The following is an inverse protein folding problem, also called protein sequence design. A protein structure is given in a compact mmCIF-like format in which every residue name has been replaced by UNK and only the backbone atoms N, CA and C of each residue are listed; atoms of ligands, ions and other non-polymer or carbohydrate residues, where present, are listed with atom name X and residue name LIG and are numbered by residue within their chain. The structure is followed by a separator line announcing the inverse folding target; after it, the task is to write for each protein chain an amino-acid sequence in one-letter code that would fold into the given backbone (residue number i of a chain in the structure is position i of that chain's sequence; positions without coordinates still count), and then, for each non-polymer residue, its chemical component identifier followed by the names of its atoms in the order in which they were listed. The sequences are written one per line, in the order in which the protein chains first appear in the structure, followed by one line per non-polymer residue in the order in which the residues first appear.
data_IF_257304136255
#
_entry.id   IF_257304136255
#
_cell.length_a   1.000
_cell.length_b   1.000
_cell.length_c   1.000
_cell.angle_alpha   90.00
_cell.angle_beta   90.00
_cell.angle_gamma   90.00
#
_symmetry.space_group_name_H-M   'P 1'
#
loop_
_entity.id
_entity.type
_entity.pdbx_description
1 polymer ?
#
# COMPACT_ATOMS: atom_id res chain seq x y z
N UNK A 1 -24.60 -11.73 26.00
CA UNK A 1 -24.14 -10.91 24.98
C UNK A 1 -22.70 -11.57 24.69
N UNK A 2 -22.21 -11.12 26.14
CA UNK A 2 -20.62 -10.97 25.67
C UNK A 2 -20.15 -12.64 25.89
N UNK A 3 -20.65 -13.69 26.61
CA UNK A 3 -20.10 -15.35 26.39
C UNK A 3 -20.36 -15.87 25.35
N UNK A 4 -21.62 -15.59 24.60
CA UNK A 4 -21.67 -15.90 22.96
C UNK A 4 -20.91 -15.10 21.91
N UNK A 5 -20.46 -14.08 21.82
CA UNK A 5 -19.39 -13.25 20.57
C UNK A 5 -17.92 -14.17 20.98
N UNK A 6 -17.26 -14.58 22.30
CA UNK A 6 -16.34 -15.20 22.98
C UNK A 6 -16.06 -16.67 22.66
N UNK A 7 -17.37 -17.21 22.78
CA UNK A 7 -17.14 -18.47 22.44
C UNK A 7 -17.47 -19.25 20.67
N UNK A 8 -18.33 -17.94 20.08
CA UNK A 8 -18.57 -18.49 18.53
C UNK A 8 -17.44 -17.46 17.70
N UNK A 9 -17.47 -16.51 18.01
CA UNK A 9 -16.80 -15.31 16.85
C UNK A 9 -15.52 -14.55 18.08
N UNK A 10 -14.39 -15.37 18.61
CA UNK A 10 -13.77 -15.28 19.06
C UNK A 10 -12.56 -13.92 18.35
N UNK A 11 -12.49 -14.17 16.98
CA UNK A 11 -11.63 -13.13 16.52
C UNK A 11 -12.22 -11.72 16.42
N UNK A 12 -13.99 -11.33 16.45
CA UNK A 12 -14.38 -10.40 16.31
C UNK A 12 -14.52 -9.44 17.49
N UNK A 13 -14.48 -10.49 18.45
CA UNK A 13 -14.52 -10.18 19.62
C UNK A 13 -13.02 -9.29 20.45
N UNK A 14 -11.97 -10.34 19.85
CA UNK A 14 -10.39 -10.08 20.36
C UNK A 14 -10.54 -8.96 19.38
N UNK A 15 -10.72 -8.45 18.42
CA UNK A 15 -10.47 -7.45 17.75
C UNK A 15 -11.35 -6.25 17.65
N UNK A 16 -12.36 -6.22 18.33
CA UNK A 16 -13.23 -4.96 18.80
C UNK A 16 -13.91 -4.29 17.25
N UNK A 17 -13.72 -5.42 16.54
CA UNK A 17 -13.95 -4.80 14.96
C UNK A 17 -15.28 -4.57 14.93
N UNK A 18 -16.05 -4.81 15.41
CA UNK A 18 -17.66 -4.71 15.67
C UNK A 18 -17.97 -2.82 15.40
N UNK A 19 -17.14 -2.55 16.72
CA UNK A 19 -17.38 -1.17 16.33
C UNK A 19 -16.84 -0.57 15.59
N UNK A 20 -15.79 -0.41 15.51
CA UNK A 20 -14.70 0.29 14.49
C UNK A 20 -14.79 -0.08 12.94
N UNK A 21 -15.27 -1.01 12.20
CA UNK A 21 -15.30 -1.22 10.87
C UNK A 21 -16.70 -0.50 10.55
N UNK A 22 -17.78 -0.80 11.42
CA UNK A 22 -19.26 -0.06 10.65
C UNK A 22 -18.53 2.11 10.72
N UNK A 23 -17.60 1.96 11.97
CA UNK A 23 -17.73 3.44 12.21
C UNK A 23 -16.60 4.37 10.87
N UNK A 24 -15.40 3.05 10.53
CA UNK A 24 -14.73 3.83 9.50
C UNK A 24 -15.02 3.73 8.07
N UNK A 25 -15.89 2.99 8.03
CA UNK A 25 -16.84 2.16 7.28
C UNK A 25 -17.86 3.77 6.43
N UNK A 26 -18.22 4.40 7.83
CA UNK A 26 -19.44 5.63 8.18
C UNK A 26 -18.55 6.90 7.90
N UNK A 27 -17.34 7.12 8.58
CA UNK A 27 -16.25 8.46 8.08
C UNK A 27 -15.89 8.05 6.73
N UNK A 28 -15.87 6.58 5.71
CA UNK A 28 -15.64 6.84 4.28
C UNK A 28 -16.73 7.06 3.36
N UNK A 29 -17.74 7.17 3.87
CA UNK A 29 -19.32 7.86 3.41
C UNK A 29 -19.13 9.32 3.95
N UNK A 30 -19.14 9.79 4.59
CA UNK A 30 -19.01 11.34 5.36
C UNK A 30 -18.13 11.66 4.32
N UNK A 31 -17.00 11.72 4.46
CA UNK A 31 -16.14 11.90 3.26
C UNK A 31 -15.97 11.91 1.75
N UNK A 32 -16.90 10.59 1.06
CA UNK A 32 -17.61 11.15 0.17
C UNK A 32 -18.17 12.04 -0.26
N UNK A 33 -19.53 12.33 0.85
CA UNK A 33 -20.57 13.16 0.66
C UNK A 33 -19.66 14.73 0.90
N UNK A 34 -18.51 15.25 1.59
CA UNK A 34 -17.87 16.14 2.22
C UNK A 34 -17.30 16.87 0.78
N UNK A 35 -16.99 15.55 -0.19
CA UNK A 35 -15.97 15.70 -1.22
C UNK A 35 -17.11 16.01 -2.28
N UNK A 36 -18.28 15.46 -2.28
CA UNK A 36 -19.27 16.28 -3.62
C UNK A 36 -20.14 17.21 -3.13
N UNK A 37 -20.38 17.90 -1.71
CA UNK A 37 -20.90 18.88 -1.57
C UNK A 37 -19.78 19.97 -1.68
N UNK A 38 -18.41 19.63 -1.86
CA UNK A 38 -16.89 20.96 -1.72
C UNK A 38 -17.19 21.69 -3.14
N UNK A 39 -17.09 20.74 -4.13
CA UNK A 39 -17.48 21.05 -5.83
C UNK A 39 -18.74 21.72 -6.10
N UNK A 40 -18.54 23.51 -6.33
CA UNK A 40 -19.63 24.42 -6.70
C UNK A 40 -19.21 25.41 -7.73
N UNK A 41 -19.93 25.90 -8.48
CA UNK A 41 -19.38 26.74 -9.56
C UNK A 41 -18.47 27.95 -8.69
N UNK A 42 -18.11 28.78 -7.84
CA UNK A 42 -17.44 29.35 -6.93
C UNK A 42 -16.29 28.79 -6.84
N UNK A 43 -15.55 27.32 -6.80
CA UNK A 43 -14.43 26.88 -7.32
C UNK A 43 -13.97 26.79 -8.40
N UNK A 44 -14.85 26.36 -9.16
CA UNK A 44 -14.35 26.03 -10.68
C UNK A 44 -14.17 27.28 -11.31
N UNK A 45 -14.43 28.51 -11.43
CA UNK A 45 -14.29 29.50 -11.88
C UNK A 45 -13.32 30.05 -12.38
N UNK A 46 -12.05 30.00 -11.15
CA UNK A 46 -10.49 30.38 -11.37
C UNK A 46 -10.05 29.75 -12.33
N UNK A 47 -8.73 30.63 -13.09
CA UNK A 47 -8.17 29.53 -14.07
C UNK A 47 -7.67 28.62 -14.06
N UNK A 48 -7.37 28.18 -12.83
CA UNK A 48 -6.94 26.22 -12.92
C UNK A 48 -7.50 26.06 -11.13
N UNK A 49 -8.65 24.87 -11.29
CA UNK A 49 -8.73 23.61 -10.50
C UNK A 49 -7.84 22.52 -10.38
N UNK A 50 -7.10 22.66 -8.90
CA UNK A 50 -6.22 21.03 -8.58
C UNK A 50 -7.72 20.88 -7.91
N UNK A 51 -7.64 19.36 -8.02
CA UNK A 51 -8.45 18.45 -7.23
C UNK A 51 -7.68 17.88 -5.58
N UNK A 52 -6.03 18.23 -6.25
CA UNK A 52 -5.43 18.39 -4.37
C UNK A 52 -5.45 19.50 -3.76
N UNK A 53 -5.41 20.86 -4.44
CA UNK A 53 -5.49 21.84 -3.53
C UNK A 53 -6.62 22.00 -2.76
N UNK A 54 -7.71 21.62 -3.23
CA UNK A 54 -9.00 21.54 -2.47
C UNK A 54 -9.23 20.49 -1.62
N UNK A 55 -8.02 19.69 -1.32
CA UNK A 55 -8.04 18.97 -0.76
C UNK A 55 -7.01 19.15 1.00
N UNK A 56 -6.29 19.84 0.26
CA UNK A 56 -5.03 20.06 1.33
C UNK A 56 -5.20 21.43 2.26
N UNK A 57 -6.41 21.53 2.21
CA UNK A 57 -7.09 22.53 3.61
C UNK A 57 -7.44 22.07 4.50
N UNK A 58 -8.64 22.58 5.16
CA UNK A 58 -9.87 21.80 5.97
C UNK A 58 -10.26 20.26 5.86
N UNK A 59 -10.26 19.69 4.73
CA UNK A 59 -10.66 18.23 4.32
C UNK A 59 -9.40 17.65 4.83
N UNK A 60 -8.06 17.64 4.43
CA UNK A 60 -7.04 17.04 5.09
C UNK A 60 -6.23 17.00 6.59
N UNK A 61 -6.70 18.24 7.17
CA UNK A 61 -7.03 18.39 8.19
C UNK A 61 -8.11 17.36 9.18
N UNK A 62 -9.40 17.49 8.50
CA UNK A 62 -10.52 16.50 9.00
C UNK A 62 -9.83 15.13 8.83
N UNK A 63 -9.75 14.62 7.51
CA UNK A 63 -8.57 13.63 7.67
C UNK A 63 -7.52 13.05 8.32
N UNK A 64 -6.65 13.88 8.81
CA UNK A 64 -5.68 13.59 9.63
C UNK A 64 -6.38 13.21 10.99
N UNK A 65 -7.38 14.11 11.81
CA UNK A 65 -7.89 14.06 12.88
C UNK A 65 -9.31 12.97 13.30
N UNK A 66 -9.86 12.62 12.31
CA UNK A 66 -10.86 11.63 12.07
C UNK A 66 -9.92 10.20 11.94
N UNK A 67 -9.13 9.90 11.21
CA UNK A 67 -8.18 8.96 11.01
C UNK A 67 -6.95 8.55 12.28
N UNK A 68 -6.95 9.36 13.25
CA UNK A 68 -6.16 9.38 14.50
C UNK A 68 -6.96 8.71 15.28
N UNK A 69 -7.93 9.83 15.52
CA UNK A 69 -8.70 9.43 17.01
C UNK A 69 -9.56 7.84 16.40
N UNK A 70 -10.15 7.47 15.11
CA UNK A 70 -10.28 6.22 14.55
C UNK A 70 -9.27 4.83 15.25
N UNK A 71 -7.70 5.18 15.09
CA UNK A 71 -6.97 4.36 15.20
C UNK A 71 -6.55 4.73 16.59
N UNK A 72 -6.33 5.75 17.14
CA UNK A 72 -5.95 5.73 18.72
C UNK A 72 -7.08 5.54 19.36
N UNK A 73 -8.37 5.69 19.47
CA UNK A 73 -9.47 4.94 20.09
C UNK A 73 -9.68 3.30 19.84
N UNK A 74 -9.58 2.57 18.71
CA UNK A 74 -9.46 1.52 18.54
C UNK A 74 -8.32 0.74 18.76
N UNK A 75 -7.02 1.26 19.12
CA UNK A 75 -6.26 0.50 19.87
C UNK A 75 -5.73 0.45 21.13
N UNK A 76 -6.67 1.78 22.35
CA UNK A 76 -7.38 1.78 23.31
C UNK A 76 -7.74 0.22 23.35
N UNK A 77 -8.55 0.26 22.97
CA UNK A 77 -9.39 -1.02 23.53
C UNK A 77 -8.97 -2.51 23.17
N UNK A 78 -8.76 -2.50 21.79
CA UNK A 78 -7.70 -3.85 21.52
C UNK A 78 -6.37 -3.79 22.30
N UNK A 79 -5.81 -3.08 23.03
CA UNK A 79 -4.79 -3.14 23.98
C UNK A 79 -5.20 -3.71 25.12
N UNK A 80 -6.50 -3.38 25.84
CA UNK A 80 -7.08 -3.50 27.37
C UNK A 80 -7.44 -4.74 26.87
N UNK A 81 -7.85 -5.42 26.26
CA UNK A 81 -8.34 -6.91 26.16
C UNK A 81 -7.22 -7.85 25.28
N UNK A 82 -5.79 -7.93 25.94
CA UNK A 82 -4.85 -9.34 25.39
C UNK A 82 -5.35 -10.63 25.33
N UNK A 83 -6.19 -11.12 24.74
CA UNK A 83 -6.74 -12.07 24.82
C UNK A 83 -5.73 -13.24 24.01
N UNK A 84 -4.73 -12.80 23.62
CA UNK A 84 -3.57 -13.19 23.69
C UNK A 84 -2.76 -13.81 24.61
N UNK A 85 -2.60 -13.37 25.75
CA UNK A 85 -1.98 -13.89 27.07
C UNK A 85 -2.71 -14.81 28.01
N UNK A 86 -3.68 -14.82 27.97
CA UNK A 86 -4.40 -15.48 28.54
C UNK A 86 -4.77 -17.12 27.32
N UNK A 87 -4.15 -18.41 28.33
CA UNK A 87 -4.13 -19.54 27.55
C UNK A 87 -5.56 -19.97 26.40
N UNK A 88 -5.77 -19.12 25.69
CA UNK A 88 -6.88 -19.43 24.77
C UNK A 88 -6.34 -20.25 23.13
N UNK A 89 -7.31 -21.63 23.16
CA UNK A 89 -6.93 -22.12 22.37
C UNK A 89 -7.20 -21.24 20.75
N UNK A 90 -6.24 -20.89 20.49
CA UNK A 90 -6.34 -20.15 18.91
C UNK A 90 -5.93 -20.96 18.23
N UNK A 91 -6.86 -20.96 16.88
CA UNK A 91 -6.75 -21.54 15.44
C UNK A 91 -5.87 -20.94 14.41
N UNK A 92 -5.32 -21.55 13.81
CA UNK A 92 -4.28 -20.54 12.89
C UNK A 92 -5.07 -19.78 11.61
N UNK A 93 -6.36 -20.19 11.40
CA UNK A 93 -7.44 -19.87 11.03
C UNK A 93 -8.05 -18.06 11.47
N UNK A 94 -7.71 -18.32 12.79
CA UNK A 94 -8.42 -17.28 13.87
C UNK A 94 -7.14 -16.26 13.84
N UNK A 95 -6.07 -16.67 14.01
CA UNK A 95 -5.08 -15.72 14.07
C UNK A 95 -4.66 -15.17 12.78
N UNK A 96 -4.75 -15.63 11.67
CA UNK A 96 -4.76 -15.08 10.32
C UNK A 96 -5.87 -14.52 10.19
N UNK A 97 -7.28 -14.57 10.54
CA UNK A 97 -8.58 -13.56 10.66
C UNK A 97 -7.98 -12.24 11.56
N UNK A 98 -6.84 -12.51 12.14
CA UNK A 98 -7.41 -11.18 13.61
C UNK A 98 -5.97 -9.99 12.32
N UNK A 99 -5.17 -10.81 11.65
CA UNK A 99 -4.32 -9.81 10.99
C UNK A 99 -4.64 -9.16 9.84
N UNK A 100 -6.19 -9.57 9.06
CA UNK A 100 -6.94 -9.22 8.14
C UNK A 100 -8.04 -8.03 8.33
N UNK A 101 -7.90 -8.45 9.95
CA UNK A 101 -8.97 -7.40 10.78
C UNK A 101 -8.26 -6.21 11.17
N UNK A 102 -7.10 -6.69 11.47
CA UNK A 102 -6.05 -4.92 11.12
C UNK A 102 -5.43 -4.36 10.18
N UNK A 103 -5.75 -5.21 9.61
CA UNK A 103 -5.01 -4.61 7.71
C UNK A 103 -6.33 -3.64 7.48
N UNK A 104 -7.24 -4.60 7.09
CA UNK A 104 -8.61 -3.58 6.95
C UNK A 104 -9.15 -2.62 7.99
N UNK A 105 -8.97 -2.73 9.18
CA UNK A 105 -8.96 -1.70 9.59
C UNK A 105 -8.18 -0.12 9.67
N UNK A 106 -7.29 -0.94 10.03
CA UNK A 106 -5.89 0.62 9.53
C UNK A 106 -6.31 1.23 8.23
N UNK A 107 -6.67 -0.01 6.82
CA UNK A 107 -6.80 0.84 5.53
C UNK A 107 -7.65 1.66 5.46
N UNK A 108 -9.13 1.28 5.85
CA UNK A 108 -10.11 2.39 5.89
C UNK A 108 -10.37 3.39 6.88
N UNK A 109 -9.16 3.32 7.82
CA UNK A 109 -8.90 4.29 8.45
C UNK A 109 -8.21 5.67 7.88
N UNK A 110 -6.88 5.22 7.51
CA UNK A 110 -6.03 6.15 6.78
C UNK A 110 -6.37 6.50 5.34
N UNK A 111 -7.25 6.19 4.52
CA UNK A 111 -7.60 5.81 3.08
C UNK A 111 -8.82 6.78 3.13
N UNK A 112 -9.14 7.86 3.61
CA UNK A 112 -10.43 9.09 3.69
C UNK A 112 -9.86 9.91 2.42
N UNK A 113 -9.06 9.95 2.11
CA UNK A 113 -8.69 10.63 0.81
C UNK A 113 -9.74 10.20 -0.24
N UNK A 114 -9.38 9.21 -0.45
CA UNK A 114 -9.87 8.55 -1.66
C UNK A 114 -11.42 8.26 -1.63
N UNK A 115 -12.26 8.47 -0.87
CA UNK A 115 -14.00 8.56 -1.31
C UNK A 115 -14.18 10.18 -1.18
N UNK A 116 -13.25 10.92 -1.32
CA UNK A 116 -13.30 12.22 -1.17
C UNK A 116 -12.93 12.84 -2.37
N UNK A 117 -12.27 12.09 -2.71
CA UNK A 117 -11.86 12.51 -4.30
C UNK A 117 -12.69 11.55 -5.14
N UNK A 118 -12.91 10.74 -5.03
CA UNK A 118 -14.27 9.75 -5.63
C UNK A 118 -15.36 10.95 -5.36
N UNK A 119 -15.78 11.82 -4.26
CA UNK A 119 -17.16 12.21 -3.93
C UNK A 119 -16.71 13.64 -4.94
N UNK A 120 -16.00 14.06 -5.23
CA UNK A 120 -15.98 15.55 -6.05
C UNK A 120 -16.06 14.85 -7.87
N UNK A 121 -15.40 13.82 -8.37
CA UNK A 121 -15.38 13.76 -9.57
C UNK A 121 -17.18 13.45 -9.47
N UNK A 122 -17.52 12.57 -8.54
CA UNK A 122 -18.64 12.25 -8.58
C UNK A 122 -20.12 13.26 -9.28
N UNK A 123 -19.78 14.82 -8.16
CA UNK A 123 -20.61 15.95 -8.36
C UNK A 123 -19.85 16.49 -9.98
N UNK A 124 -19.14 16.16 -10.07
CA UNK A 124 -18.55 17.34 -11.39
C UNK A 124 -19.42 16.29 -12.77
N UNK A 125 -19.51 14.84 -12.54
CA UNK A 125 -20.50 13.92 -13.70
C UNK A 125 -22.05 14.40 -13.43
N UNK A 126 -22.08 14.18 -12.46
CA UNK A 126 -23.84 14.75 -11.41
C UNK A 126 -23.87 15.98 -11.92
N UNK A 127 -23.46 17.08 -12.19
CA UNK A 127 -23.59 19.03 -12.25
C UNK A 127 -23.26 19.14 -12.81
N UNK A 128 -22.12 19.05 -13.77
CA UNK A 128 -21.86 19.10 -15.35
C UNK A 128 -22.33 18.77 -16.92
N UNK A 129 -23.14 18.42 -17.34
CA UNK A 129 -23.43 17.24 -18.42
C UNK A 129 -22.27 17.41 -19.70
N UNK A 130 -21.92 16.38 -20.08
CA UNK A 130 -21.14 16.80 -21.13
C UNK A 130 -21.60 17.25 -22.07
N UNK A 131 -22.86 17.44 -22.29
CA UNK A 131 -23.43 18.45 -23.14
C UNK A 131 -23.30 20.19 -22.71
N UNK A 132 -23.34 20.20 -21.39
CA UNK A 132 -23.02 21.72 -21.51
C UNK A 132 -21.33 21.99 -21.72
N UNK A 133 -20.81 21.20 -21.08
CA UNK A 133 -19.15 21.15 -21.48
C UNK A 133 -18.78 21.41 -22.75
N UNK A 134 -19.16 20.58 -23.36
CA UNK A 134 -18.95 20.52 -24.74
C UNK A 134 -19.68 21.79 -25.50
N UNK A 135 -20.82 22.15 -25.19
CA UNK A 135 -21.47 23.25 -25.67
C UNK A 135 -20.89 24.37 -25.33
N UNK A 136 -20.27 24.81 -24.25
CA UNK A 136 -19.39 25.93 -23.90
C UNK A 136 -18.17 26.17 -24.28
N UNK A 137 -17.29 24.71 -24.71
CA UNK A 137 -16.11 25.11 -25.06
C UNK A 137 -15.98 24.79 -26.73
N UNK A 138 -17.23 24.67 -27.38
CA UNK A 138 -17.22 24.77 -28.69
C UNK A 138 -17.20 25.85 -28.97
N UNK A 139 -17.41 26.75 -28.90
CA UNK A 139 -17.59 28.52 -28.61
C UNK A 139 -15.41 28.86 -28.36
N UNK A 140 -15.03 27.92 -27.78
CA UNK A 140 -13.68 28.46 -27.80
C UNK A 140 -12.70 27.50 -28.56
N UNK A 141 -11.76 27.82 -29.43
CA UNK A 141 -10.70 27.02 -29.76
C UNK A 141 -10.17 25.71 -29.04
N UNK A 142 -9.40 24.70 -29.21
CA UNK A 142 -8.47 23.91 -27.89
C UNK A 142 -6.96 24.97 -27.95
N UNK A 143 -6.42 25.61 -28.22
CA UNK A 143 -5.73 26.70 -28.46
C UNK A 143 -5.31 28.16 -27.96
N UNK A 144 -7.07 28.42 -27.70
CA UNK A 144 -7.63 29.03 -27.07
C UNK A 144 -7.14 29.55 -25.25
N UNK A 145 -6.50 30.18 -25.32
CA UNK A 145 -5.98 30.65 -23.64
C UNK A 145 -7.06 31.87 -23.16
N UNK A 146 -8.23 31.33 -22.72
CA UNK A 146 -8.76 31.78 -22.37
C UNK A 146 -8.31 33.59 -21.45
N UNK A 147 -7.16 33.15 -20.55
CA UNK A 147 -6.82 33.75 -19.78
C UNK A 147 -5.88 35.11 -20.31
N UNK A 148 -5.50 35.03 -21.84
CA UNK A 148 -5.15 36.13 -22.80
C UNK A 148 -5.88 36.85 -23.19
N UNK A 149 -7.38 36.56 -23.20
CA UNK A 149 -8.46 37.26 -23.33
C UNK A 149 -9.61 37.99 -22.58
N UNK A 150 -9.43 37.59 -21.20
CA UNK A 150 -10.33 37.76 -20.10
C UNK A 150 -11.02 39.32 -20.41
N UNK A 151 -9.52 40.12 -20.12
CA UNK A 151 -9.85 41.39 -20.37
C UNK A 151 -11.48 41.57 -21.61
N UNK A 152 -11.39 41.19 -22.67
CA UNK A 152 -11.72 41.34 -23.80
C UNK A 152 -13.22 41.33 -23.81
N UNK A 153 -13.74 40.05 -22.75
CA UNK A 153 -14.89 39.36 -22.28
C UNK A 153 -16.21 40.10 -21.06
N UNK A 154 -17.45 39.75 -20.73
CA UNK A 154 -17.58 39.93 -19.80
C UNK A 154 -17.35 38.73 -18.62
N UNK A 155 -17.16 39.36 -17.58
CA UNK A 155 -16.74 38.39 -16.63
C UNK A 155 -17.48 37.30 -16.60
N UNK A 156 -18.96 37.29 -16.45
CA UNK A 156 -19.72 35.97 -16.43
C UNK A 156 -19.67 34.98 -17.64
N UNK A 157 -18.82 34.99 -18.58
CA UNK A 157 -18.37 34.35 -19.69
C UNK A 157 -17.14 33.91 -19.41
N UNK A 158 -16.32 34.67 -18.71
CA UNK A 158 -14.60 34.12 -18.57
C UNK A 158 -15.46 32.83 -17.38
N UNK A 159 -15.97 33.71 -16.18
CA UNK A 159 -15.94 32.50 -15.33
C UNK A 159 -16.84 31.39 -15.86
N UNK A 160 -18.28 31.41 -16.72
CA UNK A 160 -18.20 30.37 -17.33
C UNK A 160 -17.61 29.23 -18.39
N UNK A 161 -16.72 29.63 -18.85
CA UNK A 161 -15.54 29.05 -19.48
C UNK A 161 -14.87 28.18 -18.31
N UNK A 162 -14.12 29.17 -17.54
CA UNK A 162 -13.29 28.45 -16.73
C UNK A 162 -14.10 27.10 -16.12
N UNK A 163 -15.02 27.37 -15.46
CA UNK A 163 -16.58 26.04 -14.74
C UNK A 163 -16.35 25.21 -15.79
N UNK A 164 -16.68 25.34 -16.91
CA UNK A 164 -16.59 24.17 -17.78
C UNK A 164 -15.29 23.44 -18.07
N UNK A 165 -14.16 24.08 -18.47
CA UNK A 165 -12.70 24.20 -18.53
C UNK A 165 -12.41 22.90 -17.30
N UNK A 166 -12.73 23.37 -16.13
CA UNK A 166 -11.87 22.87 -15.05
C UNK A 166 -12.86 21.34 -14.52
N UNK A 167 -14.25 21.85 -14.83
CA UNK A 167 -15.75 20.41 -14.92
C UNK A 167 -15.27 19.24 -16.20
N UNK A 168 -14.58 19.76 -16.92
CA UNK A 168 -14.32 18.62 -17.90
C UNK A 168 -12.81 18.38 -17.56
N UNK A 169 -11.56 19.04 -17.54
CA UNK A 169 -10.72 18.43 -16.75
C UNK A 169 -10.82 17.95 -15.66
N UNK A 170 -11.80 17.89 -14.69
CA UNK A 170 -12.07 16.60 -13.64
C UNK A 170 -12.86 15.70 -13.57
N UNK A 171 -13.42 15.34 -14.69
CA UNK A 171 -13.77 14.15 -15.53
C UNK A 171 -13.07 13.66 -15.99
N UNK A 172 -12.01 14.10 -17.19
CA UNK A 172 -10.89 14.00 -17.79
C UNK A 172 -9.84 12.90 -17.02
N UNK A 173 -9.47 13.78 -15.45
CA UNK A 173 -8.40 13.34 -14.96
C UNK A 173 -8.54 11.58 -14.95
N UNK A 174 -7.60 11.44 -14.72
CA UNK A 174 -7.68 9.83 -15.09
C UNK A 174 -7.92 9.27 -13.87
N UNK A 175 -9.15 8.49 -13.47
CA UNK A 175 -9.54 7.77 -12.13
C UNK A 175 -7.74 7.19 -11.58
N UNK A 176 -7.39 6.74 -12.50
CA UNK A 176 -6.22 6.28 -11.76
C UNK A 176 -5.21 7.40 -11.17
N UNK A 177 -4.78 8.47 -11.56
CA UNK A 177 -4.10 9.36 -10.32
C UNK A 177 -4.97 9.50 -9.46
N UNK A 178 -6.34 10.26 -9.84
CA UNK A 178 -6.81 10.49 -8.05
C UNK A 178 -7.02 9.60 -7.23
N UNK A 179 -7.21 8.29 -7.26
CA UNK A 179 -7.92 7.01 -6.71
C UNK A 179 -7.01 6.20 -6.44
N UNK A 180 -6.49 5.55 -7.67
CA UNK A 180 -5.52 4.17 -7.33
C UNK A 180 -4.04 4.69 -7.10
N UNK A 181 -3.77 5.25 -7.42
CA UNK A 181 -1.82 5.75 -7.15
C UNK A 181 -2.27 5.90 -5.20
N UNK A 182 -2.83 6.86 -5.00
CA UNK A 182 -3.01 7.11 -3.43
C UNK A 182 -3.11 5.67 -2.44
N UNK A 183 -4.32 4.90 -3.22
CA UNK A 183 -4.72 3.76 -2.64
C UNK A 183 -3.73 2.86 -2.50
N UNK A 184 -3.10 2.58 -3.76
CA UNK A 184 -1.75 1.67 -3.40
C UNK A 184 -0.99 2.01 -2.59
N UNK A 185 -1.02 3.20 -2.42
CA UNK A 185 0.44 3.87 -1.03
C UNK A 185 -0.26 3.42 0.38
N UNK A 186 -1.58 3.83 0.46
CA UNK A 186 -2.50 3.19 1.69
C UNK A 186 -2.66 1.94 1.62
N UNK A 187 -2.17 0.72 0.97
CA UNK A 187 -2.15 -0.48 0.98
C UNK A 187 -1.26 -0.99 1.49
N UNK A 188 0.10 -0.35 1.36
CA UNK A 188 0.99 -1.22 1.64
C UNK A 188 1.69 -0.43 2.93
N UNK A 189 1.38 0.84 3.06
CA UNK A 189 1.57 1.63 4.01
C UNK A 189 0.68 1.14 5.83
N UNK A 190 -0.93 0.47 5.15
CA UNK A 190 -1.46 -0.42 6.07
C UNK A 190 -1.17 -1.60 6.22
N UNK A 191 -0.89 -2.24 5.12
CA UNK A 191 0.10 -3.67 5.48
C UNK A 191 0.87 -3.24 6.62
N UNK A 192 2.30 -2.57 6.32
CA UNK A 192 2.90 -2.45 7.18
C UNK A 192 2.97 -2.10 8.70
N UNK A 193 2.03 -1.51 8.49
CA UNK A 193 1.50 -1.13 10.65
C UNK A 193 0.29 -2.52 11.03
N UNK A 194 -0.61 -2.93 10.15
CA UNK A 194 -0.66 -4.52 10.50
C UNK A 194 0.33 -5.61 10.83
N UNK A 195 1.13 -5.46 10.04
CA UNK A 195 2.35 -6.18 10.42
C UNK A 195 3.23 -5.99 11.39
N UNK A 196 3.45 -4.66 11.86
CA UNK A 196 4.02 -4.55 13.33
C UNK A 196 2.98 -4.37 14.49
N UNK A 197 1.57 -4.53 14.17
CA UNK A 197 0.77 -4.84 15.36
C UNK A 197 0.54 -6.05 15.62
N UNK A 198 1.18 -6.82 14.25
CA UNK A 198 0.78 -8.63 14.56
C UNK A 198 1.39 -9.24 15.36
N UNK A 199 3.14 -8.70 14.78
CA UNK A 199 4.31 -8.92 15.73
C UNK A 199 3.94 -8.53 17.15
N UNK A 200 3.79 -7.43 17.53
CA UNK A 200 3.16 -7.11 18.85
C UNK A 200 2.70 -7.74 19.40
N UNK A 201 1.61 -8.09 19.14
CA UNK A 201 0.47 -9.08 19.58
C UNK A 201 0.88 -10.35 19.92
N UNK A 202 1.11 -11.58 18.66
CA UNK A 202 2.12 -12.49 18.38
C UNK A 202 3.16 -12.81 19.38
N UNK A 203 4.23 -11.65 19.65
CA UNK A 203 5.23 -12.20 20.28
C UNK A 203 5.60 -11.76 21.62
N UNK A 204 4.88 -10.22 21.99
CA UNK A 204 4.49 -9.02 23.00
C UNK A 204 5.69 -8.15 22.65
N UNK A 205 5.42 -6.88 23.30
CA UNK A 205 6.06 -5.94 23.09
C UNK A 205 7.77 -5.89 23.09
N UNK A 206 7.92 -6.79 23.87
CA UNK A 206 9.91 -6.81 24.55
C UNK A 206 10.50 -7.76 23.53
N UNK A 207 9.55 -8.28 23.37
CA UNK A 207 10.33 -9.88 21.81
C UNK A 207 10.39 -8.62 20.54
N UNK A 208 9.00 -8.13 20.08
CA UNK A 208 9.00 -7.09 19.39
C UNK A 208 10.28 -6.10 19.13
N UNK A 209 10.74 -5.31 20.23
CA UNK A 209 11.38 -4.51 20.33
C UNK A 209 12.91 -4.76 20.39
N UNK A 210 13.47 -6.02 20.57
CA UNK A 210 14.65 -6.92 20.45
C UNK A 210 14.32 -6.87 18.96
N UNK A 211 13.44 -7.25 18.24
CA UNK A 211 13.44 -7.90 16.62
C UNK A 211 14.08 -6.35 16.07
N UNK A 212 13.73 -5.45 16.18
CA UNK A 212 13.40 -3.94 15.43
C UNK A 212 15.50 -4.12 15.97
N UNK A 213 15.64 -4.46 16.96
CA UNK A 213 17.38 -3.79 17.63
C UNK A 213 18.16 -4.56 16.52
N UNK A 214 17.91 -6.25 16.24
CA UNK A 214 18.54 -7.46 15.75
C UNK A 214 18.22 -6.98 14.39
N UNK A 215 17.17 -6.41 13.86
CA UNK A 215 17.35 -6.22 12.15
C UNK A 215 18.21 -5.57 11.72
N UNK A 216 18.53 -4.21 12.54
CA UNK A 216 19.12 -3.30 12.67
C UNK A 216 20.65 -3.32 12.96
N UNK A 217 21.18 -4.48 13.54
CA UNK A 217 22.24 -4.81 13.60
C UNK A 217 22.77 -5.58 12.25
N UNK A 218 21.59 -6.46 12.06
CA UNK A 218 21.54 -7.57 10.99
C UNK A 218 22.00 -6.41 9.57
N UNK A 219 21.04 -5.69 9.32
CA UNK A 219 21.32 -4.99 8.21
C UNK A 219 22.39 -3.89 7.88
N UNK A 220 23.28 -3.68 9.42
CA UNK A 220 24.07 -3.28 9.60
C UNK A 220 25.09 -3.86 8.86
N UNK A 221 25.58 -5.41 9.87
CA UNK A 221 26.41 -6.45 8.92
C UNK A 221 26.63 -6.56 7.63
N UNK A 222 25.07 -7.18 7.16
CA UNK A 222 24.73 -7.47 5.81
C UNK A 222 25.75 -5.82 4.82
N UNK A 223 25.21 -4.98 5.14
CA UNK A 223 26.03 -3.84 4.37
C UNK A 223 27.27 -3.60 4.36
N UNK A 224 27.88 -3.77 5.51
CA UNK A 224 29.64 -3.83 5.77
C UNK A 224 29.87 -5.23 4.62
N UNK A 225 29.43 -6.50 5.00
CA UNK A 225 29.44 -8.10 3.91
C UNK A 225 29.66 -7.07 2.37
N UNK A 226 28.11 -6.66 1.96
CA UNK A 226 28.29 -6.03 0.87
C UNK A 226 29.36 -4.93 0.23
N UNK A 227 29.86 -3.96 0.87
CA UNK A 227 31.05 -3.20 0.95
C UNK A 227 32.44 -3.98 1.03
N UNK A 228 31.91 -4.67 1.79
CA UNK A 228 33.91 -6.03 1.16
C UNK A 228 33.68 -6.70 0.22
N UNK A 229 32.59 -6.78 -0.04
CA UNK A 229 32.73 -8.13 -1.11
C UNK A 229 32.39 -7.76 -2.62
N UNK A 230 31.54 -6.66 -2.85
CA UNK A 230 31.15 -5.92 -4.13
C UNK A 230 32.43 -5.28 -4.92
N UNK A 231 33.74 -4.50 -4.14
CA UNK A 231 34.50 -4.24 -4.52
C UNK A 231 35.33 -5.55 -5.29
N UNK A 232 35.56 -6.90 -4.48
CA UNK A 232 36.48 -8.11 -4.80
C UNK A 232 35.55 -8.69 -5.90
N UNK A 233 34.69 -8.37 -6.21
CA UNK A 233 34.06 -8.83 -8.01
C UNK A 233 34.42 -7.73 -8.87
N UNK A 234 36.05 -7.23 -8.92
CA UNK A 234 36.89 -6.35 -10.05
C UNK A 234 36.28 -6.45 -11.39
N UNK A 235 35.45 -7.57 -11.82
CA UNK A 235 34.33 -7.68 -13.17
C UNK A 235 33.31 -6.89 -13.57
N UNK A 236 32.26 -6.29 -12.86
CA UNK A 236 30.68 -6.23 -12.42
C UNK A 236 30.28 -5.23 -12.00
N UNK A 237 30.98 -3.71 -12.36
CA UNK A 237 30.38 -2.52 -11.54
C UNK A 237 29.33 -2.17 -11.69
N UNK A 238 28.37 -2.57 -13.17
CA UNK A 238 27.09 -2.82 -13.43
C UNK A 238 26.25 -3.61 -12.57
N UNK A 239 26.24 -4.54 -11.66
CA UNK A 239 26.01 -5.51 -11.12
C UNK A 239 25.37 -5.66 -9.37
N UNK A 240 26.12 -4.27 -8.97
CA UNK A 240 26.74 -4.23 -7.60
C UNK A 240 25.24 -3.55 -6.89
N UNK A 241 24.13 -2.78 -7.11
CA UNK A 241 22.73 -3.08 -6.74
C UNK A 241 22.21 -4.93 -6.68
N UNK A 242 22.21 -5.41 -7.88
CA UNK A 242 21.87 -7.11 -7.89
C UNK A 242 22.72 -7.81 -6.77
N UNK A 243 23.62 -7.92 -6.61
CA UNK A 243 24.69 -8.39 -5.51
C UNK A 243 24.37 -8.01 -4.20
N UNK A 244 23.84 -7.00 -4.03
CA UNK A 244 23.59 -6.43 -2.46
C UNK A 244 22.29 -7.32 -2.39
N UNK A 245 21.33 -6.96 -3.52
CA UNK A 245 19.57 -7.43 -3.14
C UNK A 245 19.72 -9.17 -2.87
N UNK A 246 20.63 -9.88 -3.26
CA UNK A 246 21.36 -10.81 -3.68
C UNK A 246 21.52 -11.62 -2.11
N UNK A 247 22.44 -10.76 -2.14
CA UNK A 247 22.81 -10.76 0.07
C UNK A 247 21.96 -11.13 0.83
N UNK A 248 21.30 -9.52 0.57
CA UNK A 248 20.06 -9.55 1.61
C UNK A 248 19.36 -10.68 1.36
N UNK A 249 18.63 -11.26 0.13
CA UNK A 249 17.97 -12.49 0.01
C UNK A 249 18.41 -14.07 0.70
N UNK A 250 19.94 -14.16 0.32
CA UNK A 250 20.30 -15.04 1.04
C UNK A 250 20.20 -15.01 2.41
N UNK A 251 20.90 -13.73 3.18
CA UNK A 251 20.59 -13.54 4.44
C UNK A 251 19.24 -13.72 5.24
N UNK A 252 18.28 -13.12 4.70
CA UNK A 252 16.77 -13.47 4.95
C UNK A 252 16.44 -14.67 4.87
N UNK A 253 17.17 -16.16 3.79
CA UNK A 253 16.46 -17.34 3.57
C UNK A 253 17.36 -17.72 4.68
N UNK A 254 18.48 -17.89 5.28
CA UNK A 254 19.32 -17.80 6.46
C UNK A 254 18.47 -17.77 7.57
N UNK A 255 18.38 -16.05 7.97
CA UNK A 255 17.08 -16.04 9.36
C UNK A 255 15.61 -17.43 9.03
N UNK A 256 15.15 -16.89 8.05
CA UNK A 256 13.50 -17.80 7.99
C UNK A 256 13.69 -18.87 8.02
N UNK A 257 14.95 -20.13 7.89
CA UNK A 257 15.18 -21.37 7.97
C UNK A 257 15.92 -21.59 9.64
N UNK A 258 16.70 -20.47 10.33
CA UNK A 258 16.76 -20.70 11.40
C UNK A 258 15.45 -20.17 12.52
N UNK A 259 14.66 -19.67 11.96
CA UNK A 259 13.14 -18.90 12.64
C UNK A 259 12.81 -20.78 12.84
N UNK A 260 12.78 -21.41 11.93
CA UNK A 260 11.80 -22.57 11.92
C UNK A 260 12.65 -23.54 12.49
N UNK A 261 14.08 -24.06 12.26
CA UNK A 261 14.77 -25.25 12.73
C UNK A 261 15.00 -25.20 14.64
N UNK A 262 15.23 -23.48 15.23
CA UNK A 262 15.83 -23.34 16.01
C UNK A 262 14.51 -23.37 17.72
N UNK A 263 13.41 -23.55 17.09
CA UNK A 263 11.90 -23.89 17.49
C UNK A 263 12.33 -24.47 18.30
N UNK A 264 12.29 -24.51 19.86
CA UNK A 264 12.24 -25.13 21.05
C UNK A 264 13.73 -25.31 21.14
N UNK A 265 14.52 -24.96 20.70
CA UNK A 265 16.24 -25.21 20.96
C UNK A 265 17.13 -24.37 21.61
N UNK A 266 16.29 -23.27 21.36
CA UNK A 266 16.61 -21.89 22.13
C UNK A 266 15.92 -20.97 22.94
N UNK A 267 16.57 -20.48 23.59
CA UNK A 267 15.35 -19.48 24.71
C UNK A 267 13.98 -19.35 23.65
N UNK A 268 12.72 -18.58 24.04
CA UNK A 268 11.99 -18.28 23.60
C UNK A 268 11.66 -16.93 22.86
N UNK A 269 12.73 -16.22 24.02
CA UNK A 269 12.76 -14.82 23.25
C UNK A 269 13.35 -14.76 21.77
N UNK A 270 14.51 -15.67 21.86
CA UNK A 270 15.29 -15.37 20.98
C UNK A 270 14.85 -16.14 19.84
N UNK A 271 13.92 -17.15 19.41
CA UNK A 271 12.65 -17.68 18.65
C UNK A 271 11.90 -16.52 17.95
N UNK A 272 11.34 -15.80 19.03
CA UNK A 272 10.69 -15.04 18.79
C UNK A 272 11.20 -13.81 18.44
N UNK A 273 12.11 -13.38 18.18
CA UNK A 273 13.37 -12.29 17.73
C UNK A 273 13.01 -13.03 16.18
N UNK A 274 13.95 -14.23 16.19
CA UNK A 274 13.68 -14.45 14.36
C UNK A 274 12.24 -14.89 13.95
N UNK A 275 11.07 -14.98 14.59
CA UNK A 275 9.88 -15.34 13.87
C UNK A 275 9.27 -13.75 13.27
N UNK A 276 10.16 -12.72 13.96
CA UNK A 276 9.29 -11.71 13.64
C UNK A 276 10.04 -11.07 12.47
N UNK A 277 11.09 -10.98 12.49
CA UNK A 277 11.72 -10.80 11.53
C UNK A 277 11.81 -11.33 10.17
N UNK A 278 11.37 -12.68 9.93
CA UNK A 278 11.56 -13.41 9.02
C UNK A 278 9.66 -13.53 8.94
N UNK A 279 9.08 -12.84 9.39
CA UNK A 279 7.71 -12.18 8.85
C UNK A 279 7.86 -10.89 8.43
N UNK A 280 8.52 -9.98 9.02
CA UNK A 280 8.05 -8.44 8.65
C UNK A 280 9.07 -8.48 7.66
N UNK A 281 10.19 -9.06 7.17
CA UNK A 281 11.13 -8.62 6.32
C UNK A 281 10.66 -9.78 4.86
N UNK A 282 9.69 -10.81 4.79
CA UNK A 282 8.87 -11.73 3.72
C UNK A 282 8.63 -11.01 1.90
N UNK A 283 7.83 -9.42 3.20
CA UNK A 283 7.24 -9.26 2.08
C UNK A 283 8.55 -8.02 1.24
N UNK A 284 9.63 -7.32 1.62
CA UNK A 284 11.02 -7.10 0.80
C UNK A 284 11.42 -7.87 0.32
N UNK A 285 11.90 -9.08 0.85
CA UNK A 285 12.66 -10.22 0.55
C UNK A 285 11.77 -11.07 -0.65
N UNK A 286 10.70 -10.68 -1.09
CA UNK A 286 9.79 -11.31 -1.98
C UNK A 286 9.89 -10.04 -2.82
N UNK A 287 9.55 -8.91 -3.01
CA UNK A 287 9.92 -7.60 -4.20
C UNK A 287 11.30 -7.62 -4.46
N UNK A 288 12.69 -7.96 -3.74
CA UNK A 288 13.87 -7.91 -4.48
C UNK A 288 13.90 -9.72 -5.11
N UNK A 289 13.54 -10.27 -4.81
CA UNK A 289 13.41 -11.60 -5.89
C UNK A 289 12.50 -11.57 -6.58
N UNK A 290 11.40 -10.89 -7.05
CA UNK A 290 10.88 -10.14 -7.91
C UNK A 290 11.51 -9.73 -8.97
N UNK A 291 12.40 -8.13 -8.50
CA UNK A 291 13.00 -7.63 -9.34
C UNK A 291 13.87 -8.10 -9.95
N UNK A 292 14.96 -9.35 -8.92
CA UNK A 292 16.00 -9.66 -9.79
C UNK A 292 15.65 -10.88 -10.69
N UNK A 293 14.35 -11.17 -10.63
CA UNK A 293 13.90 -12.37 -12.16
C UNK A 293 13.49 -11.27 -12.80
N UNK A 294 12.86 -10.19 -12.64
CA UNK A 294 12.66 -9.56 -14.10
C UNK A 294 13.87 -8.99 -14.76
N UNK A 295 14.84 -8.29 -13.60
CA UNK A 295 16.33 -7.94 -14.42
C UNK A 295 17.17 -9.16 -14.86
N UNK A 296 16.56 -10.29 -14.83
CA UNK A 296 17.26 -12.01 -15.31
C UNK A 296 16.73 -12.02 -16.21
N UNK A 297 15.10 -11.45 -16.66
CA UNK A 297 14.92 -12.13 -17.52
C UNK A 297 15.14 -11.01 -19.00
N UNK A 298 14.98 -9.75 -18.62
CA UNK A 298 15.46 -8.49 -19.83
C UNK A 298 16.88 -9.17 -20.09
N UNK A 299 17.99 -9.69 -19.11
CA UNK A 299 19.38 -9.91 -19.67
C UNK A 299 18.94 -11.33 -20.45
N UNK A 300 18.33 -12.30 -20.43
CA UNK A 300 18.02 -13.40 -21.20
C UNK A 300 17.55 -12.81 -22.69
N UNK A 301 16.38 -12.45 -21.95
CA UNK A 301 15.75 -12.14 -23.68
C UNK A 301 17.12 -10.86 -24.37
N UNK A 302 17.68 -9.82 -24.30
CA UNK A 302 19.35 -9.30 -24.26
C UNK A 302 19.81 -10.02 -24.81
N UNK A 303 20.64 -11.41 -24.33
CA UNK A 303 21.30 -12.80 -24.89
C UNK A 303 20.95 -13.31 -25.91
N UNK A 304 19.47 -13.40 -25.92
CA UNK A 304 18.52 -14.20 -26.74
C UNK A 304 18.51 -13.73 -28.25
N UNK A 305 18.26 -12.29 -28.11
CA UNK A 305 18.27 -11.58 -29.16
C UNK A 305 19.22 -11.10 -29.93
N UNK A 306 21.04 -11.76 -29.33
CA UNK A 306 22.40 -11.23 -30.27
C UNK A 306 22.58 -12.82 -30.66
N UNK A 307 21.86 -13.91 -30.09
CA UNK A 307 22.40 -15.37 -31.08
C UNK A 307 21.90 -15.51 -32.10
N UNK A 308 22.51 -15.61 -32.96
CA UNK A 308 22.62 -15.72 -34.39
C UNK A 308 22.36 -14.79 -35.54
N UNK A 309 23.42 -14.14 -36.08
CA UNK A 309 23.97 -13.02 -37.58
C UNK A 309 22.93 -12.21 -37.74
N UNK A 310 21.47 -11.96 -36.82
CA UNK A 310 20.76 -10.85 -37.40
C UNK A 310 20.28 -11.02 -36.14
N UNK A 311 20.05 -9.24 -35.89
CA UNK A 311 19.34 -8.95 -34.42
C UNK A 311 18.06 -8.82 -34.64
N UNK A 312 17.34 -9.91 -34.18
CA UNK A 312 16.04 -9.78 -34.51
C UNK A 312 14.81 -9.23 -33.69
N UNK A 313 15.03 -7.54 -33.93
CA UNK A 313 14.42 -6.31 -33.19
C UNK A 313 13.45 -6.59 -33.08
N UNK A 314 12.26 -7.59 -33.83
CA UNK A 314 11.00 -7.27 -33.77
C UNK A 314 10.44 -8.69 -32.63
N UNK A 315 11.01 -9.60 -32.20
CA UNK A 315 11.24 -10.36 -31.20
C UNK A 315 11.41 -9.46 -29.79
N UNK A 316 12.67 -8.97 -29.30
CA UNK A 316 13.25 -8.22 -28.62
C UNK A 316 12.32 -7.69 -28.44
N UNK A 317 11.91 -6.32 -29.14
CA UNK A 317 10.52 -5.29 -28.59
C UNK A 317 9.12 -5.98 -28.40
N UNK A 318 8.66 -7.09 -28.66
CA UNK A 318 7.62 -7.84 -28.61
C UNK A 318 7.66 -8.77 -27.06
N UNK A 319 8.74 -9.13 -26.82
CA UNK A 319 8.84 -9.71 -25.08
C UNK A 319 9.03 -8.71 -24.38
N UNK A 320 9.99 -7.40 -24.80
CA UNK A 320 10.27 -6.32 -23.81
C UNK A 320 8.92 -5.75 -23.27
N UNK A 321 8.19 -5.07 -24.29
CA UNK A 321 7.08 -5.04 -24.54
C UNK A 321 5.70 -5.78 -23.15
N UNK A 322 6.16 -6.93 -23.77
CA UNK A 322 5.40 -7.81 -22.64
C UNK A 322 5.99 -7.74 -21.09
N UNK A 323 7.09 -7.36 -20.98
CA UNK A 323 7.38 -7.38 -19.34
C UNK A 323 7.06 -5.75 -18.90
N UNK A 324 7.43 -4.83 -20.12
CA UNK A 324 7.21 -3.58 -19.89
C UNK A 324 5.65 -3.05 -19.30
N UNK A 325 4.96 -3.71 -20.03
CA UNK A 325 3.44 -4.14 -19.43
C UNK A 325 3.18 -4.09 -18.03
N UNK A 326 4.05 -5.13 -17.20
CA UNK A 326 4.23 -5.55 -16.09
C UNK A 326 4.74 -4.67 -15.16
N UNK A 327 5.96 -4.02 -15.50
CA UNK A 327 7.10 -3.13 -15.05
C UNK A 327 6.56 -1.70 -14.89
N UNK A 328 6.36 -1.22 -16.25
CA UNK A 328 6.07 0.31 -16.29
C UNK A 328 4.63 0.71 -15.28
N UNK A 329 4.86 2.23 -14.73
CA UNK A 329 3.28 2.25 -13.94
C UNK A 329 2.42 2.67 -15.00
N UNK A 330 2.32 2.83 -16.24
CA UNK A 330 1.49 3.31 -17.31
C UNK A 330 0.69 2.31 -17.59
N UNK A 331 0.62 1.25 -17.29
CA UNK A 331 0.34 -0.30 -17.47
C UNK A 331 -0.34 -0.35 -16.29
N UNK A 332 -1.78 -0.92 -16.69
CA UNK A 332 -2.67 -1.88 -15.81
C UNK A 332 -1.81 -2.88 -15.20
N UNK A 333 -0.98 -3.78 -16.17
CA UNK A 333 -0.21 -5.31 -15.54
C UNK A 333 0.63 -4.35 -14.29
N UNK A 334 1.33 -3.99 -14.17
CA UNK A 334 2.14 -2.83 -12.84
C UNK A 334 0.87 -3.29 -11.72
N UNK A 335 0.20 -2.80 -11.73
CA UNK A 335 -1.35 -2.69 -10.91
C UNK A 335 -1.47 -4.00 -10.68
N UNK A 336 -1.76 -4.91 -11.45
CA UNK A 336 -1.94 -6.26 -11.03
C UNK A 336 -0.75 -6.98 -10.53
N UNK A 337 0.59 -6.74 -10.98
CA UNK A 337 1.48 -7.44 -10.08
C UNK A 337 1.40 -6.67 -8.72
N UNK A 338 1.52 -5.82 -8.56
CA UNK A 338 1.12 -5.12 -7.07
C UNK A 338 0.10 -5.91 -5.84
N UNK A 339 -0.97 -6.20 -6.71
CA UNK A 339 -1.90 -6.48 -6.13
C UNK A 339 -1.74 -8.14 -5.47
N UNK A 340 -0.97 -9.10 -6.65
CA UNK A 340 -0.53 -10.06 -6.84
C UNK A 340 0.33 -10.08 -5.26
N UNK A 341 1.54 -9.14 -5.20
CA UNK A 341 2.39 -9.31 -4.38
C UNK A 341 1.90 -9.18 -3.04
N UNK A 342 0.40 -8.27 -2.87
CA UNK A 342 -0.23 -8.40 -1.13
C UNK A 342 -0.48 -9.42 -1.33
N UNK A 343 -1.06 -10.50 -2.03
CA UNK A 343 -1.96 -11.59 -1.85
C UNK A 343 -0.65 -12.45 -1.52
N UNK A 344 1.00 -12.55 -2.07
CA UNK A 344 1.51 -13.72 -1.72
C UNK A 344 2.08 -13.18 -0.44
N UNK A 345 2.18 -11.64 -0.29
CA UNK A 345 2.51 -11.77 1.04
C UNK A 345 1.31 -12.05 2.10
N UNK A 346 0.32 -12.20 2.37
CA UNK A 346 -0.74 -12.20 2.87
C UNK A 346 -0.74 -13.97 3.03
N UNK A 347 -0.78 -14.38 1.87
CA UNK A 347 -0.62 -16.34 1.86
C UNK A 347 0.79 -16.48 2.71
N UNK A 348 1.58 -16.37 2.24
CA UNK A 348 2.75 -16.44 3.61
C UNK A 348 2.34 -15.79 4.95
N UNK A 349 1.95 -14.82 5.60
CA UNK A 349 1.43 -14.77 6.72
C UNK A 349 0.74 -15.69 7.08
N UNK A 350 -0.47 -16.12 6.12
CA UNK A 350 -1.57 -17.06 6.84
C UNK A 350 -0.48 -18.57 6.98
N UNK A 351 0.23 -18.75 6.21
CA UNK A 351 0.97 -20.11 6.60
C UNK A 351 1.77 -20.14 7.63
N UNK A 352 2.87 -18.75 8.26
CA UNK A 352 3.40 -18.59 9.15
C UNK A 352 2.89 -18.59 10.28
N UNK A 353 1.72 -18.09 10.38
CA UNK A 353 0.77 -18.42 11.35
C UNK A 353 1.13 -19.73 12.24
N UNK A 354 1.32 -21.26 12.10
CA UNK A 354 1.42 -22.08 12.15
C UNK A 354 2.49 -21.90 13.04
N UNK A 355 3.21 -21.87 12.60
CA UNK A 355 4.87 -21.36 13.05
C UNK A 355 4.81 -20.12 14.50
N UNK A 356 3.71 -19.43 13.86
CA UNK A 356 3.84 -18.74 15.40
C UNK A 356 2.81 -19.24 16.29
N UNK A 357 1.92 -20.25 16.50
CA UNK A 357 1.13 -20.52 17.01
C UNK A 357 2.12 -21.92 18.09
N UNK A 358 3.23 -22.71 16.81
CA UNK A 358 3.91 -23.55 17.95
C UNK A 358 4.98 -22.69 18.46
N UNK A 359 5.22 -21.86 18.53
CA UNK A 359 6.24 -20.91 19.10
C UNK A 359 5.72 -20.35 20.29
N UNK A 360 4.10 -19.61 20.63
CA UNK A 360 3.51 -19.53 21.52
C UNK A 360 3.25 -20.82 22.44
N UNK A 361 3.19 -22.38 21.86
CA UNK A 361 3.15 -23.12 22.90
C UNK A 361 4.38 -23.57 23.65
N UNK A 362 5.33 -22.85 22.95
CA UNK A 362 6.56 -23.22 23.87
C UNK A 362 6.60 -22.69 25.37
N UNK A 363 7.20 -23.30 26.09
CA UNK A 363 7.34 -23.18 27.46
C UNK A 363 8.54 -21.62 27.75
N UNK A 364 8.47 -21.07 29.05
CA UNK A 364 9.05 -19.63 28.71
C UNK A 364 10.72 -20.08 28.61
#
# INVERSE_FOLDING_TARGET
MNKYLLERYPTIWNTHIVWVLPLALLAQVLFFIGGFCLINDDMLKDDYYSIYSSYEGIPLILNLIVSVLLLVGWLIYLFRNNALQHFYPLKARQLFGQFVCFFLTILLSISLAVPFFAGQKAKAHWRYTDSYTNEVLYNYPEDYQMYEYADYYPQEQVEEYYIAQNAQRLKETDFKYCVYEPLQVFVILSFFMAMVLFCIRATGLRTFLFSVVFSGVLSLLVTMLAILFIPLTEFTSYYDEECAMGLFLLTYVVVLVLSLKLQGKIRKLFSGVLLNVSITFFGLAFFFLGYLLIKSAYHFIYLASISEDYYDYNTFNTLSDGLDFFTEPYHWGYYLLQWLFVLVVMAFTALYTKAVLRWKALPE
#
